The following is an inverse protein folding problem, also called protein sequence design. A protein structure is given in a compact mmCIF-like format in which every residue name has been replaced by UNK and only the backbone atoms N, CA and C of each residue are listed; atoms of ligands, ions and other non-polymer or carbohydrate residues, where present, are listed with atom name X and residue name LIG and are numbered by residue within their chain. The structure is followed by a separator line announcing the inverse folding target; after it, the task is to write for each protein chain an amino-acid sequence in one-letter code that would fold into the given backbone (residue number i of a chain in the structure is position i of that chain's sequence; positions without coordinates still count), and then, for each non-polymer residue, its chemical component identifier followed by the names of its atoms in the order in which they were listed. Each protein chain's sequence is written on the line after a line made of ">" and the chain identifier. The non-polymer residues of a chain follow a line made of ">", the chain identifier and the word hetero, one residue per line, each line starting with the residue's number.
data_IF_804168821165
#
_entry.id   IF_804168821165
#
_cell.length_a   1.000
_cell.length_b   1.000
_cell.length_c   1.000
_cell.angle_alpha   90.00
_cell.angle_beta   90.00
_cell.angle_gamma   90.00
#
_symmetry.space_group_name_H-M   'P 1'
#
loop_
_entity.id
_entity.type
_entity.pdbx_description
1 polymer ?
#
# COMPACT_ATOMS: atom_id res chain seq x y z
N UNK A 1 -15.92 6.73 29.34
CA UNK A 1 -14.45 5.78 29.86
C UNK A 1 -15.13 4.91 29.77
N UNK A 2 -15.49 4.06 28.84
CA UNK A 2 -15.80 2.28 29.44
C UNK A 2 -14.26 1.63 28.38
N UNK A 3 -13.73 0.96 29.02
CA UNK A 3 -12.53 -0.15 28.69
C UNK A 3 -13.21 -0.57 27.53
N UNK A 4 -12.11 -0.85 26.42
CA UNK A 4 -12.63 -1.55 25.46
C UNK A 4 -12.31 -2.93 25.42
N UNK A 5 -12.66 -3.10 26.00
CA UNK A 5 -12.10 -4.87 26.70
C UNK A 5 -11.31 -5.43 25.04
N UNK A 6 -10.28 -5.73 24.94
CA UNK A 6 -9.60 -6.42 23.79
C UNK A 6 -9.64 -8.04 24.09
N UNK A 7 -10.39 -8.38 23.04
CA UNK A 7 -10.65 -9.74 23.54
C UNK A 7 -9.09 -10.64 23.47
N UNK A 8 -9.24 -12.09 24.09
CA UNK A 8 -8.17 -12.80 24.47
C UNK A 8 -7.49 -13.15 23.47
N UNK A 9 -6.50 -12.95 22.49
CA UNK A 9 -5.85 -13.38 21.57
C UNK A 9 -5.39 -15.07 21.66
N UNK A 10 -6.07 -15.61 20.68
CA UNK A 10 -5.49 -17.24 20.89
C UNK A 10 -4.06 -17.00 20.09
N UNK A 11 -2.97 -18.15 21.09
CA UNK A 11 -1.45 -17.90 20.29
C UNK A 11 -1.59 -19.70 19.50
N UNK A 12 -0.76 -19.77 18.62
CA UNK A 12 -0.07 -21.11 18.06
C UNK A 12 1.43 -21.12 18.02
N UNK A 13 1.78 -21.90 18.77
CA UNK A 13 3.71 -22.37 18.52
C UNK A 13 4.07 -23.17 17.55
N UNK A 14 3.30 -24.09 16.60
CA UNK A 14 3.60 -24.87 15.57
C UNK A 14 4.89 -24.40 14.83
N UNK A 15 5.66 -25.45 15.13
CA UNK A 15 7.24 -24.93 14.64
C UNK A 15 7.26 -24.99 12.85
N UNK A 16 6.34 -25.15 12.15
CA UNK A 16 6.07 -25.30 11.21
C UNK A 16 5.48 -23.87 10.42
N UNK A 17 4.44 -23.60 11.06
CA UNK A 17 3.86 -21.96 10.68
C UNK A 17 4.80 -21.09 11.54
N UNK A 18 5.58 -21.39 12.76
CA UNK A 18 7.23 -20.27 12.90
C UNK A 18 8.01 -20.16 11.78
N UNK A 19 8.28 -21.15 11.32
CA UNK A 19 9.71 -21.37 10.55
C UNK A 19 9.27 -20.85 8.73
N UNK A 20 7.34 -21.32 8.53
CA UNK A 20 6.88 -20.43 7.19
C UNK A 20 7.23 -18.81 7.32
N UNK A 21 6.65 -18.75 8.94
CA UNK A 21 6.72 -17.01 9.20
C UNK A 21 7.53 -16.30 9.33
N UNK A 22 8.52 -16.95 9.82
CA UNK A 22 10.42 -16.50 9.37
C UNK A 22 10.95 -16.27 8.21
N UNK A 23 10.58 -17.55 7.51
CA UNK A 23 11.10 -17.64 5.76
C UNK A 23 10.58 -16.50 5.36
N UNK A 24 9.33 -15.97 5.54
CA UNK A 24 8.80 -14.58 4.32
C UNK A 24 9.06 -13.97 5.06
N UNK A 25 9.64 -13.53 6.16
CA UNK A 25 9.47 -11.72 7.18
C UNK A 25 11.20 -11.64 6.86
N UNK A 26 11.30 -10.44 6.26
CA UNK A 26 12.15 -9.63 6.76
C UNK A 26 12.56 -9.18 8.33
N UNK A 27 13.76 -10.17 8.39
CA UNK A 27 14.76 -9.80 9.86
C UNK A 27 15.33 -8.62 9.87
N UNK A 28 15.51 -7.83 11.12
CA UNK A 28 16.37 -6.75 11.37
C UNK A 28 15.97 -6.27 10.10
N UNK A 29 15.27 -5.27 9.66
CA UNK A 29 15.20 -4.42 8.20
C UNK A 29 15.78 -3.26 8.62
N UNK A 30 16.99 -2.69 7.90
CA UNK A 30 17.20 -1.12 8.22
C UNK A 30 16.34 0.10 7.44
N UNK A 31 15.50 0.50 8.82
CA UNK A 31 15.09 1.25 8.25
C UNK A 31 15.71 3.18 8.47
N UNK A 32 16.78 2.66 8.34
CA UNK A 32 17.55 4.30 7.46
C UNK A 32 17.47 4.56 6.12
N UNK A 33 16.49 4.65 5.78
CA UNK A 33 16.31 4.72 3.94
C UNK A 33 17.08 6.00 3.55
N UNK A 34 16.80 7.22 4.19
CA UNK A 34 17.24 8.40 4.01
C UNK A 34 18.55 8.50 4.56
N UNK A 35 19.71 8.46 3.65
CA UNK A 35 21.41 8.19 3.32
C UNK A 35 21.59 9.87 4.15
N UNK A 36 22.40 10.35 4.83
CA UNK A 36 22.84 11.28 5.72
C UNK A 36 23.15 12.37 4.31
N UNK A 37 23.96 12.23 3.72
CA UNK A 37 23.98 12.99 2.61
C UNK A 37 23.23 13.23 1.71
N UNK A 38 21.96 12.60 1.51
CA UNK A 38 20.51 13.13 0.72
C UNK A 38 19.72 13.57 1.45
N UNK A 39 19.75 13.73 2.90
CA UNK A 39 18.53 13.81 4.16
C UNK A 39 18.35 15.00 3.95
N UNK A 40 18.65 15.99 3.91
CA UNK A 40 18.86 17.50 3.43
C UNK A 40 17.74 17.40 2.01
N UNK A 41 18.05 17.02 1.43
CA UNK A 41 17.77 17.48 0.03
C UNK A 41 16.24 16.39 -0.54
N UNK A 42 15.94 15.30 0.44
CA UNK A 42 14.86 15.15 0.46
C UNK A 42 13.51 15.11 0.23
N UNK A 43 12.36 15.19 0.30
CA UNK A 43 11.05 15.69 0.38
C UNK A 43 10.47 15.84 1.95
N UNK A 44 9.51 16.79 2.54
CA UNK A 44 8.93 16.00 3.62
C UNK A 44 8.12 14.47 3.96
N UNK A 45 7.78 14.49 2.33
CA UNK A 45 7.17 12.78 2.27
C UNK A 45 8.58 11.84 3.05
N UNK A 46 9.61 12.01 2.23
CA UNK A 46 10.24 11.11 2.48
C UNK A 46 10.86 10.87 4.47
N UNK A 47 10.66 11.79 4.54
CA UNK A 47 10.61 12.01 6.06
C UNK A 47 9.20 11.24 6.71
N UNK A 48 8.21 11.43 6.92
CA UNK A 48 7.06 11.26 6.95
C UNK A 48 7.29 9.70 7.10
N UNK A 49 7.43 9.03 5.71
CA UNK A 49 7.39 7.24 5.61
C UNK A 49 8.17 7.38 6.50
N UNK A 50 9.98 7.55 6.46
CA UNK A 50 10.79 7.18 7.99
C UNK A 50 10.51 6.71 9.11
N UNK A 51 9.63 8.12 9.55
CA UNK A 51 9.02 8.58 10.89
C UNK A 51 8.29 7.19 11.29
N UNK A 52 6.90 7.45 9.93
CA UNK A 52 6.24 5.97 10.18
C UNK A 52 6.46 4.98 10.59
N UNK A 53 7.52 4.35 9.77
CA UNK A 53 8.01 3.27 9.65
C UNK A 53 8.74 2.66 10.88
N UNK A 54 9.56 3.63 11.39
CA UNK A 54 9.99 3.71 12.81
C UNK A 54 9.30 3.59 14.14
N UNK A 55 8.35 4.47 13.92
CA UNK A 55 7.48 4.50 14.81
C UNK A 55 6.96 2.77 15.14
N UNK A 56 6.24 2.60 13.97
CA UNK A 56 5.59 1.16 14.02
C UNK A 56 6.44 0.47 14.55
N UNK A 57 8.20 0.32 14.30
CA UNK A 57 8.76 -0.76 14.98
C UNK A 57 9.14 -0.27 16.51
N UNK A 58 9.30 0.76 16.99
CA UNK A 58 9.42 1.15 18.12
C UNK A 58 8.51 0.74 19.08
N UNK A 59 7.43 0.30 18.62
CA UNK A 59 6.13 0.04 19.05
C UNK A 59 6.01 -1.32 19.06
N UNK A 60 6.94 -1.89 18.82
CA UNK A 60 6.94 -3.79 18.37
C UNK A 60 6.10 -4.54 17.23
N UNK A 61 5.18 -3.27 16.30
CA UNK A 61 4.73 -3.90 15.71
C UNK A 61 4.88 -4.14 13.97
N UNK A 62 6.26 -3.40 13.64
CA UNK A 62 6.45 -4.00 12.18
C UNK A 62 6.95 -5.14 12.21
N UNK A 63 6.44 -5.29 10.86
CA UNK A 63 6.70 -6.67 10.38
C UNK A 63 6.94 -6.12 8.83
N UNK A 64 8.31 -6.82 8.32
CA UNK A 64 8.35 -6.35 6.41
C UNK A 64 7.90 -7.77 5.78
N UNK A 65 8.24 -7.98 4.64
CA UNK A 65 8.10 -9.14 4.07
C UNK A 65 9.60 -8.90 3.51
N UNK A 66 10.10 -10.37 3.72
CA UNK A 66 11.56 -10.52 2.83
C UNK A 66 10.98 -10.41 0.90
N UNK A 67 10.91 -9.92 0.22
CA UNK A 67 11.12 -9.69 -0.79
C UNK A 67 11.64 -10.70 -2.17
N UNK A 68 12.92 -11.70 -1.06
CA UNK A 68 13.73 -12.18 -2.06
C UNK A 68 13.69 -13.76 -1.00
N UNK A 69 12.86 -14.00 -0.34
CA UNK A 69 12.50 -15.42 0.00
C UNK A 69 11.71 -16.23 -1.11
N UNK A 70 12.48 -17.54 -1.33
CA UNK A 70 11.64 -18.44 -2.82
C UNK A 70 12.39 -18.63 -3.33
N UNK A 71 13.73 -18.02 -3.64
CA UNK A 71 14.36 -17.91 -4.96
C UNK A 71 13.88 -16.55 -5.89
N UNK A 72 12.30 -15.33 -4.77
CA UNK A 72 12.31 -14.78 -5.63
C UNK A 72 13.02 -14.11 -6.56
N UNK A 73 13.08 -13.44 -7.50
CA UNK A 73 13.94 -12.31 -8.58
C UNK A 73 13.04 -11.12 -9.13
N UNK A 74 11.62 -10.70 -8.91
CA UNK A 74 11.17 -9.83 -9.02
C UNK A 74 10.38 -9.58 -8.12
N UNK A 75 9.92 -8.06 -7.60
CA UNK A 75 9.41 -6.93 -7.17
C UNK A 75 8.51 -6.87 -7.72
N UNK A 76 7.14 -7.57 -7.18
CA UNK A 76 5.74 -6.72 -7.85
C UNK A 76 5.19 -5.51 -7.12
N UNK A 77 4.82 -4.19 -7.89
CA UNK A 77 4.06 -3.15 -7.64
C UNK A 77 2.91 -2.76 -7.98
N UNK A 78 1.62 -3.41 -7.45
CA UNK A 78 -0.13 -3.01 -7.75
C UNK A 78 -0.18 -1.68 -7.11
N UNK A 79 -0.38 -0.48 -7.89
CA UNK A 79 -0.75 0.81 -6.73
C UNK A 79 -2.47 1.19 -7.36
N UNK A 80 -3.19 1.46 -6.34
CA UNK A 80 -4.34 2.52 -6.53
C UNK A 80 -4.57 3.41 -6.06
N UNK A 81 -5.49 4.86 -6.17
CA UNK A 81 -4.94 6.13 -5.67
C UNK A 81 -6.73 5.99 -5.51
N UNK A 82 -6.96 7.29 -4.42
CA UNK A 82 -8.42 7.33 -4.19
C UNK A 82 -8.81 9.24 -3.53
N UNK A 83 -9.48 9.42 -3.24
CA UNK A 83 -9.96 10.59 -2.32
C UNK A 83 -10.31 11.74 -3.39
N UNK A 84 -10.05 11.66 -4.58
CA UNK A 84 -10.60 12.49 -5.65
C UNK A 84 -11.54 13.05 -5.95
N UNK A 85 -13.08 12.61 -5.07
CA UNK A 85 -14.22 13.10 -5.22
C UNK A 85 -14.23 13.95 -3.73
N UNK A 86 -14.82 15.45 -4.13
CA UNK A 86 -15.53 16.33 -3.12
C UNK A 86 -15.80 15.92 -1.48
N UNK A 87 -16.30 14.33 -1.37
CA UNK A 87 -17.03 13.67 -0.29
C UNK A 87 -15.75 13.00 0.62
N UNK A 88 -14.68 12.81 -0.36
CA UNK A 88 -13.47 12.19 0.73
C UNK A 88 -13.09 13.58 1.35
N UNK A 89 -12.70 13.34 3.14
CA UNK A 89 -11.73 13.92 3.61
C UNK A 89 -9.93 13.72 3.45
N UNK A 90 -9.71 12.94 2.75
CA UNK A 90 -8.17 12.48 2.57
C UNK A 90 -8.23 11.80 1.19
N UNK A 91 -6.57 12.41 0.72
CA UNK A 91 -6.27 11.22 -0.15
C UNK A 91 -5.45 10.15 0.37
N UNK A 92 -6.15 8.91 -0.38
CA UNK A 92 -4.65 7.81 -0.30
C UNK A 92 -4.33 7.59 -1.36
N UNK A 93 -3.33 6.59 -0.77
CA UNK A 93 -2.24 5.65 -2.21
C UNK A 93 -1.95 4.80 -1.69
N UNK A 94 -2.38 3.63 -2.33
CA UNK A 94 -1.94 2.42 -1.90
C UNK A 94 -1.35 1.47 -2.48
N UNK A 95 -0.36 0.64 -2.23
CA UNK A 95 0.78 0.14 -2.83
C UNK A 95 0.72 -1.17 -2.48
N UNK A 96 0.56 -2.74 -3.27
CA UNK A 96 1.27 -4.03 -3.09
C UNK A 96 2.08 -4.14 -3.38
N UNK A 97 2.97 -4.33 -2.92
CA UNK A 97 4.60 -4.57 -2.86
C UNK A 97 5.08 -6.18 -2.65
N UNK A 98 5.13 -7.01 -3.77
CA UNK A 98 4.76 -8.41 -3.20
C UNK A 98 6.43 -9.03 -4.35
N UNK A 99 6.87 -10.69 -3.88
CA UNK A 99 7.06 -11.22 -4.35
C UNK A 99 6.67 -12.20 -5.68
N UNK A 100 6.78 -11.00 -7.19
CA UNK A 100 5.91 -11.68 -8.05
C UNK A 100 6.38 -12.73 -8.27
N UNK A 101 7.30 -13.61 -8.70
CA UNK A 101 8.11 -14.83 -8.94
C UNK A 101 7.36 -15.87 -8.24
N UNK A 102 6.47 -15.27 -6.73
CA UNK A 102 6.00 -16.26 -5.97
C UNK A 102 4.47 -16.58 -6.11
N UNK A 103 3.96 -15.73 -6.84
CA UNK A 103 2.33 -15.88 -7.01
C UNK A 103 1.77 -16.81 -7.58
N UNK A 104 2.42 -17.72 -8.34
CA UNK A 104 2.01 -19.31 -8.93
C UNK A 104 0.69 -19.66 -8.17
N UNK A 105 0.56 -19.50 -7.12
CA UNK A 105 -0.34 -20.59 -6.60
C UNK A 105 -1.66 -19.72 -6.11
N UNK A 106 -1.32 -18.27 -6.04
CA UNK A 106 -2.15 -17.00 -5.59
C UNK A 106 -3.12 -17.84 -6.83
N UNK A 107 -2.65 -16.85 -8.10
CA UNK A 107 -3.30 -17.11 -9.25
C UNK A 107 -3.85 -18.59 -9.85
N UNK A 108 -4.11 -19.74 -9.16
CA UNK A 108 -4.27 -20.86 -9.44
C UNK A 108 -5.77 -20.98 -8.54
N UNK A 109 -5.25 -20.80 -7.06
CA UNK A 109 -6.59 -20.42 -6.32
C UNK A 109 -7.45 -19.14 -6.32
N UNK A 110 -7.17 -17.92 -6.92
CA UNK A 110 -7.98 -17.17 -7.32
C UNK A 110 -8.68 -17.46 -8.64
N UNK A 111 -8.09 -17.92 -9.66
CA UNK A 111 -8.95 -19.04 -11.07
C UNK A 111 -10.13 -19.46 -10.38
N UNK A 112 -9.62 -20.81 -10.07
CA UNK A 112 -10.72 -21.07 -8.87
C UNK A 112 -12.36 -21.04 -8.19
N UNK A 113 -11.13 -19.63 -7.64
CA UNK A 113 -12.53 -18.93 -6.83
C UNK A 113 -13.53 -17.91 -7.98
N UNK A 114 -12.83 -17.77 -8.80
CA UNK A 114 -13.51 -16.68 -9.32
C UNK A 114 -14.13 -17.36 -10.46
N UNK A 115 -14.36 -18.88 -10.56
CA UNK A 115 -15.35 -19.99 -11.86
C UNK A 115 -16.25 -20.01 -10.25
N UNK A 116 -16.06 -20.40 -9.28
CA UNK A 116 -16.83 -20.83 -7.84
C UNK A 116 -17.72 -20.03 -7.93
N UNK A 117 -17.44 -18.28 -7.52
CA UNK A 117 -18.47 -17.24 -7.39
C UNK A 117 -19.18 -17.01 -8.79
N UNK A 118 -19.01 -17.14 -9.95
CA UNK A 118 -19.70 -16.56 -10.81
C UNK A 118 -18.86 -15.20 -11.03
N UNK A 119 -18.17 -14.87 -10.75
CA UNK A 119 -17.46 -13.19 -11.22
C UNK A 119 -17.38 -13.10 -12.28
N UNK A 120 -17.08 -14.14 -13.63
CA UNK A 120 -17.10 -14.20 -14.28
C UNK A 120 -15.27 -13.15 -15.03
N UNK A 121 -15.87 -12.21 -15.63
CA UNK A 121 -14.75 -10.94 -16.24
C UNK A 121 -15.20 -9.34 -15.13
N UNK A 122 -15.82 -9.44 -14.76
CA UNK A 122 -16.33 -8.51 -13.57
C UNK A 122 -14.33 -8.58 -12.55
N UNK A 123 -14.12 -6.70 -12.57
CA UNK A 123 -13.04 -6.44 -11.71
C UNK A 123 -13.49 -6.58 -10.01
N UNK A 124 -12.56 -6.95 -8.89
CA UNK A 124 -13.02 -6.50 -7.95
C UNK A 124 -13.13 -5.52 -7.67
N UNK A 125 -13.31 -4.87 -7.75
CA UNK A 125 -13.66 -3.01 -7.26
C UNK A 125 -14.51 -2.76 -6.05
N UNK A 126 -13.66 -1.83 -4.87
CA UNK A 126 -13.95 -0.96 -3.97
C UNK A 126 -16.11 -0.34 -3.83
N UNK A 127 -15.78 0.19 -5.14
CA UNK A 127 -17.21 0.58 -5.33
C UNK A 127 -18.47 -0.11 -5.64
N UNK A 128 -17.92 -1.27 -6.02
CA UNK A 128 -18.56 -2.83 -5.96
C UNK A 128 -19.43 -3.52 -5.44
N UNK A 129 -19.14 -3.23 -3.83
CA UNK A 129 -19.15 -3.98 -2.59
C UNK A 129 -20.56 -4.55 -2.40
N UNK A 130 -21.05 -3.73 -3.21
CA UNK A 130 -23.15 -4.07 -3.46
C UNK A 130 -23.22 -5.27 -4.27
N UNK A 131 -22.10 -5.54 -5.44
CA UNK A 131 -22.47 -6.39 -6.47
C UNK A 131 -22.55 -8.31 -5.69
N UNK A 132 -23.48 -9.15 -5.70
CA UNK A 132 -23.76 -10.26 -4.84
C UNK A 132 -22.89 -11.01 -5.14
N UNK A 133 -22.20 -11.30 -6.14
CA UNK A 133 -21.44 -12.48 -6.50
C UNK A 133 -19.81 -12.25 -5.88
N UNK A 134 -19.40 -10.86 -5.89
CA UNK A 134 -18.34 -10.15 -5.13
C UNK A 134 -18.30 -10.04 -3.85
N UNK A 135 -19.30 -10.00 -2.84
CA UNK A 135 -20.00 -9.48 -1.68
C UNK A 135 -19.62 -10.97 -1.13
N UNK A 136 -20.32 -11.58 -1.84
CA UNK A 136 -19.86 -13.56 -0.98
C UNK A 136 -18.77 -14.08 -1.35
N UNK A 137 -17.85 -13.33 -2.59
CA UNK A 137 -16.44 -14.35 -2.43
C UNK A 137 -15.32 -13.23 -1.59
N UNK A 138 -15.50 -11.92 -0.78
CA UNK A 138 -14.80 -11.35 -0.34
C UNK A 138 -14.10 -12.15 0.67
N UNK A 139 -14.49 -12.91 1.20
CA UNK A 139 -14.00 -13.55 2.58
C UNK A 139 -12.72 -14.44 2.06
N UNK A 140 -12.95 -15.35 1.33
CA UNK A 140 -11.86 -15.89 0.85
C UNK A 140 -11.58 -15.49 -0.40
N UNK A 141 -11.56 -14.22 -1.07
CA UNK A 141 -10.11 -14.04 -1.76
C UNK A 141 -9.14 -12.37 -1.10
N UNK A 142 -10.08 -12.10 0.01
CA UNK A 142 -8.89 -11.50 1.54
C UNK A 142 -8.10 -13.07 1.85
N UNK A 143 -8.58 -14.34 2.32
CA UNK A 143 -8.55 -15.05 2.60
C UNK A 143 -6.98 -15.20 2.06
N UNK A 144 -7.34 -15.56 0.76
CA UNK A 144 -5.97 -15.91 -0.55
C UNK A 144 -5.15 -15.07 -0.81
N UNK A 145 -4.80 -13.95 -0.68
CA UNK A 145 -4.24 -12.79 0.05
C UNK A 145 -3.22 -12.36 0.97
N UNK A 146 -3.61 -13.47 2.02
CA UNK A 146 -3.17 -13.21 3.24
C UNK A 146 -2.52 -15.02 3.38
N UNK A 147 -2.52 -15.65 2.32
CA UNK A 147 -2.01 -17.14 2.33
C UNK A 147 -0.98 -17.39 1.18
N UNK A 148 -1.04 -16.77 0.36
CA UNK A 148 -0.56 -16.94 -0.30
C UNK A 148 0.45 -15.56 -1.36
N UNK A 149 -0.11 -14.91 -1.09
CA UNK A 149 0.87 -13.49 -1.36
C UNK A 149 1.89 -12.78 -0.51
N UNK A 150 3.36 -13.18 -0.44
CA UNK A 150 4.57 -12.84 0.04
C UNK A 150 4.73 -11.31 -0.27
N UNK A 151 4.05 -10.42 0.48
CA UNK A 151 4.29 -8.77 0.29
C UNK A 151 3.89 -8.19 1.64
N UNK A 152 3.64 -6.45 1.18
CA UNK A 152 3.54 -5.45 1.59
C UNK A 152 2.41 -4.63 0.99
N UNK A 153 1.19 -5.04 1.72
CA UNK A 153 0.17 -3.70 1.79
C UNK A 153 0.40 -2.51 2.15
N UNK A 154 0.82 -1.29 1.61
CA UNK A 154 1.03 -0.19 2.35
C UNK A 154 -0.29 0.64 2.09
N UNK A 155 -0.80 1.55 2.23
CA UNK A 155 -1.54 2.47 2.37
C UNK A 155 -1.21 3.77 3.36
N UNK A 156 -0.48 4.94 2.38
CA UNK A 156 -0.39 6.27 2.87
C UNK A 156 -1.91 7.10 2.66
N UNK A 157 -2.28 7.96 4.09
CA UNK A 157 -3.47 8.91 3.88
C UNK A 157 -2.64 9.81 4.07
N UNK A 158 -3.24 11.32 3.23
CA UNK A 158 -3.27 12.63 2.96
C UNK A 158 -4.51 13.21 3.46
N UNK A 159 -4.16 14.14 4.43
CA UNK A 159 -5.16 15.05 4.87
C UNK A 159 -5.30 16.22 3.56
N UNK A 160 -6.54 15.94 2.79
CA UNK A 160 -6.65 17.24 1.42
C UNK A 160 -6.22 18.45 1.61
N UNK A 161 -6.47 18.96 3.23
CA UNK A 161 -5.65 20.32 3.68
C UNK A 161 -4.32 20.66 3.18
N UNK A 162 -3.45 19.54 3.06
CA UNK A 162 -2.78 19.73 3.00
C UNK A 162 -1.86 19.67 1.38
N UNK A 163 -2.00 20.80 0.75
CA UNK A 163 -1.61 21.05 -0.74
C UNK A 163 -0.45 20.13 -1.78
N UNK A 164 0.38 20.40 -0.41
CA UNK A 164 2.22 19.95 -1.01
C UNK A 164 2.48 18.71 0.46
N UNK A 165 3.40 17.66 0.31
CA UNK A 165 4.31 17.29 0.67
C UNK A 165 5.49 17.47 0.63
N UNK A 166 6.12 18.30 -0.15
CA UNK A 166 7.37 18.92 -0.72
C UNK A 166 8.02 20.18 -0.74
N UNK A 167 6.87 20.85 0.17
CA UNK A 167 7.16 22.47 0.34
C UNK A 167 6.21 22.83 1.09
N UNK A 168 5.67 24.25 1.26
CA UNK A 168 4.41 24.87 1.61
C UNK A 168 3.17 25.00 1.10
N UNK A 169 3.38 24.63 -0.36
CA UNK A 169 2.06 24.38 -0.90
C UNK A 169 1.57 25.49 -1.75
N UNK A 170 2.30 26.49 -2.18
CA UNK A 170 2.01 27.56 -2.50
C UNK A 170 1.88 27.71 -3.92
N UNK A 171 1.84 28.99 -4.68
CA UNK A 171 1.97 29.03 -6.46
C UNK A 171 3.65 28.13 -6.80
N UNK A 172 4.51 28.86 -5.67
CA UNK A 172 6.20 28.79 -6.47
C UNK A 172 6.61 27.26 -5.96
N UNK A 173 5.75 26.67 -5.00
CA UNK A 173 6.48 25.04 -4.78
C UNK A 173 5.21 24.17 -5.61
N UNK A 174 4.26 24.75 -6.07
CA UNK A 174 3.74 23.95 -7.21
C UNK A 174 4.13 24.25 -8.75
N UNK A 175 4.69 25.20 -8.84
CA UNK A 175 5.41 25.49 -10.21
C UNK A 175 6.80 24.74 -10.08
N UNK A 176 7.47 24.97 -9.13
CA UNK A 176 8.54 23.77 -9.16
C UNK A 176 8.60 23.05 -9.18
N UNK A 177 7.22 22.16 -8.58
CA UNK A 177 6.75 20.51 -9.00
C UNK A 177 6.81 20.51 -10.31
N UNK A 178 5.80 21.02 -11.45
CA UNK A 178 6.02 21.42 -12.49
C UNK A 178 6.70 21.18 -13.13
N UNK A 179 7.67 22.20 -13.14
CA UNK A 179 8.92 22.08 -14.31
C UNK A 179 10.05 21.04 -13.85
N UNK A 180 9.85 20.94 -12.70
CA UNK A 180 10.66 19.35 -12.55
C UNK A 180 9.77 18.08 -13.35
N UNK A 181 8.80 18.23 -13.45
CA UNK A 181 8.54 17.26 -14.16
C UNK A 181 8.67 17.68 -15.80
N UNK A 182 8.21 19.14 -16.68
CA UNK A 182 8.78 19.45 -17.65
C UNK A 182 10.29 18.83 -18.26
N UNK A 183 11.15 19.19 -17.25
CA UNK A 183 12.84 18.62 -17.80
C UNK A 183 13.22 17.78 -18.14
N UNK A 184 12.54 16.00 -17.53
CA UNK A 184 12.47 15.06 -17.91
C UNK A 184 11.55 14.69 -19.05
N UNK A 185 10.81 15.64 -20.32
CA UNK A 185 9.85 15.95 -20.83
C UNK A 185 8.35 14.89 -20.65
N UNK A 186 8.01 14.99 -19.29
CA UNK A 186 6.82 14.64 -18.91
C UNK A 186 5.71 15.54 -19.74
N UNK A 187 5.98 16.62 -20.03
CA UNK A 187 5.40 17.61 -20.55
C UNK A 187 4.01 18.50 -19.24
N UNK A 188 4.05 19.40 -19.59
CA UNK A 188 2.79 20.33 -19.24
C UNK A 188 1.66 19.40 -18.05
N UNK A 189 1.47 19.70 -17.05
CA UNK A 189 0.74 19.10 -16.17
C UNK A 189 -0.41 19.99 -15.55
N UNK A 190 -1.39 19.50 -14.86
CA UNK A 190 -1.96 20.46 -14.10
C UNK A 190 -1.28 20.14 -12.93
N UNK A 191 -1.18 21.38 -11.67
CA UNK A 191 0.30 20.90 -10.74
C UNK A 191 -0.29 19.93 -9.44
N UNK A 192 -1.45 19.69 -9.07
CA UNK A 192 -2.12 18.79 -8.58
C UNK A 192 -1.29 17.27 -8.99
N UNK A 193 -1.83 16.94 -10.23
CA UNK A 193 -1.60 15.92 -11.29
C UNK A 193 -0.10 15.44 -10.78
N UNK A 194 0.76 17.02 -10.99
CA UNK A 194 2.56 16.52 -10.83
C UNK A 194 2.68 16.30 -9.22
N UNK A 195 1.93 16.63 -7.89
CA UNK A 195 2.04 16.77 -6.76
C UNK A 195 1.74 14.85 -6.91
N UNK A 196 0.56 15.13 -7.12
CA UNK A 196 0.47 13.25 -7.50
C UNK A 196 1.27 12.86 -7.21
N UNK A 197 2.06 12.68 -8.56
CA UNK A 197 2.94 11.53 -9.38
C UNK A 197 4.30 11.71 -8.68
N UNK A 198 4.31 12.73 -7.96
CA UNK A 198 5.49 12.53 -7.14
C UNK A 198 5.39 12.27 -5.86
N UNK A 199 4.18 12.32 -4.89
CA UNK A 199 3.76 11.13 -3.83
C UNK A 199 3.81 10.03 -4.49
N UNK A 200 3.89 9.65 -5.24
CA UNK A 200 3.67 8.22 -5.98
C UNK A 200 4.72 7.54 -6.05
N UNK A 201 5.87 8.35 -7.25
CA UNK A 201 7.16 7.97 -7.35
C UNK A 201 7.87 7.95 -5.95
N UNK A 202 8.00 9.02 -5.03
CA UNK A 202 9.34 8.99 -3.57
C UNK A 202 8.24 7.89 -2.81
N UNK A 203 7.02 7.50 -2.81
CA UNK A 203 6.40 6.38 -1.98
C UNK A 203 7.00 4.92 -2.63
N UNK A 204 6.82 4.75 -4.01
CA UNK A 204 7.79 3.62 -4.66
C UNK A 204 9.23 3.48 -4.56
N UNK A 205 9.71 4.55 -4.84
CA UNK A 205 11.27 4.63 -4.33
C UNK A 205 11.57 4.36 -3.17
N UNK A 206 10.72 5.08 -1.84
CA UNK A 206 11.12 4.67 -0.33
C UNK A 206 11.06 2.96 -0.52
N UNK A 207 9.91 2.42 -1.01
CA UNK A 207 9.59 1.11 -0.51
C UNK A 207 10.35 0.37 -1.05
N UNK A 208 10.76 0.47 -2.34
CA UNK A 208 12.06 -0.07 -3.15
C UNK A 208 13.05 -0.05 -2.52
N UNK A 209 13.63 0.81 -1.87
CA UNK A 209 14.90 1.01 -0.83
C UNK A 209 14.91 0.78 0.36
N UNK A 210 13.57 0.55 0.40
CA UNK A 210 13.28 -0.63 2.13
C UNK A 210 13.55 -2.07 1.78
N UNK A 211 12.55 -2.56 0.60
CA UNK A 211 12.81 -3.84 0.86
C UNK A 211 13.18 -4.58 -0.06
N UNK A 212 13.64 -4.01 -1.77
CA UNK A 212 14.21 -4.43 -2.39
C UNK A 212 15.35 -4.89 -2.56
N UNK A 213 15.91 -5.87 -3.06
CA UNK A 213 17.41 -6.56 -3.25
C UNK A 213 18.26 -6.19 -4.24
N UNK A 214 18.95 -6.07 -4.29
CA UNK A 214 20.03 -5.76 -5.78
C UNK A 214 19.77 -7.10 -6.41
N UNK A 215 20.00 -6.07 -7.80
CA UNK A 215 19.35 -7.48 -9.18
C UNK A 215 18.14 -8.00 -9.16
N UNK A 216 17.30 -7.59 -8.32
CA UNK A 216 16.07 -7.88 -8.54
C UNK A 216 15.61 -7.22 -9.73
N UNK A 217 14.52 -7.71 -10.53
CA UNK A 217 13.58 -7.11 -11.70
C UNK A 217 12.61 -6.50 -10.55
N UNK A 218 12.01 -5.13 -11.43
CA UNK A 218 11.24 -4.41 -10.23
C UNK A 218 10.10 -4.07 -11.73
N UNK A 219 8.69 -4.28 -11.30
CA UNK A 219 7.25 -4.71 -12.27
C UNK A 219 6.12 -3.67 -11.63
N UNK A 220 5.96 -2.24 -11.92
CA UNK A 220 4.80 -1.45 -11.81
C UNK A 220 3.54 -1.50 -12.17
N UNK A 221 2.88 -1.57 -11.59
CA UNK A 221 1.38 -1.59 -12.85
C UNK A 221 0.48 -0.67 -11.58
N UNK A 222 0.08 -0.21 -12.26
CA UNK A 222 -0.91 1.48 -12.08
C UNK A 222 -2.63 1.34 -12.37
N UNK A 223 -3.25 1.27 -11.79
CA UNK A 223 -4.77 1.39 -12.67
C UNK A 223 -4.76 2.64 -13.73
N UNK A 224 -5.84 2.36 -14.78
CA UNK A 224 -5.61 4.03 -15.46
C UNK A 224 -6.15 5.41 -14.45
N UNK A 225 -5.23 5.66 -14.36
CA UNK A 225 -5.29 7.44 -13.69
C UNK A 225 -4.34 8.25 -14.52
N UNK A 226 -5.12 9.49 -14.22
CA UNK A 226 -4.65 10.89 -15.00
C UNK A 226 -3.02 11.03 -14.91
N UNK A 227 -2.31 10.39 -13.91
CA UNK A 227 -0.83 10.00 -14.32
C UNK A 227 0.06 9.41 -15.30
N UNK A 228 -0.77 8.22 -15.70
CA UNK A 228 -0.93 7.34 -16.30
C UNK A 228 -1.62 7.01 -17.76
N UNK A 229 -2.49 7.86 -18.11
CA UNK A 229 -3.43 7.45 -18.99
C UNK A 229 -3.28 7.08 -20.25
N UNK A 230 -2.39 7.66 -20.90
CA UNK A 230 -1.66 6.99 -22.29
C UNK A 230 -0.56 5.86 -22.14
N UNK A 231 0.22 4.91 -22.84
CA UNK A 231 0.86 4.11 -23.04
C UNK A 231 2.24 4.87 -22.46
N UNK A 232 2.20 6.33 -23.77
CA UNK A 232 3.16 7.25 -23.83
C UNK A 232 3.61 7.86 -22.60
N UNK A 233 2.92 8.30 -21.64
CA UNK A 233 2.68 9.20 -19.96
C UNK A 233 3.19 7.82 -19.20
N UNK A 234 2.78 6.98 -19.10
CA UNK A 234 3.14 5.77 -18.15
C UNK A 234 4.40 5.82 -18.79
N UNK A 235 4.71 5.30 -20.04
CA UNK A 235 6.59 5.21 -19.97
C UNK A 235 7.26 6.43 -19.42
N UNK A 236 6.68 7.30 -19.28
CA UNK A 236 7.38 8.95 -18.91
C UNK A 236 7.31 8.37 -17.17
N UNK A 237 6.05 8.05 -16.53
CA UNK A 237 6.35 7.83 -15.14
C UNK A 237 6.92 6.95 -14.67
N UNK A 238 7.24 5.67 -15.52
CA UNK A 238 8.17 4.77 -15.28
C UNK A 238 9.59 5.60 -15.18
N UNK A 239 9.61 6.05 -16.16
CA UNK A 239 11.49 6.83 -16.57
C UNK A 239 11.59 8.11 -15.02
N UNK A 240 10.22 8.45 -14.45
CA UNK A 240 10.42 9.26 -13.60
C UNK A 240 10.86 8.61 -12.12
N UNK A 241 10.20 7.75 -12.05
CA UNK A 241 10.69 6.29 -10.94
C UNK A 241 12.32 6.45 -11.00
N UNK A 242 12.34 5.87 -12.26
CA UNK A 242 14.05 5.67 -12.70
C UNK A 242 15.17 6.50 -11.91
N UNK A 243 14.76 8.00 -12.03
CA UNK A 243 15.49 9.28 -12.37
C UNK A 243 15.38 9.37 -10.34
N UNK A 244 13.76 9.08 -9.59
CA UNK A 244 13.54 9.33 -8.08
C UNK A 244 14.65 8.31 -7.52
N UNK A 245 14.05 7.04 -7.43
CA UNK A 245 14.78 6.17 -7.32
C UNK A 245 16.74 6.41 -6.45
N UNK A 246 17.73 6.41 -7.20
CA UNK A 246 18.60 6.93 -6.96
C UNK A 246 18.97 8.13 -5.62
N UNK A 247 17.67 8.46 -5.19
CA UNK A 247 17.96 9.62 -4.31
C UNK A 247 17.74 8.69 -2.92
N UNK A 248 17.19 7.77 -2.98
CA UNK A 248 16.49 6.62 -1.76
C UNK A 248 17.51 5.33 -1.94
N UNK A 249 18.25 5.33 -2.60
CA UNK A 249 19.51 3.89 -2.77
C UNK A 249 20.24 3.82 -3.47
N UNK A 250 21.31 2.94 -3.04
CA UNK A 250 22.58 2.70 -4.25
C UNK A 250 22.53 1.23 -5.03
N UNK A 251 21.69 0.43 -3.98
CA UNK A 251 20.80 -0.50 -4.91
C UNK A 251 20.52 -0.43 -6.21
N UNK A 252 21.02 -1.59 -6.94
CA UNK A 252 21.20 -1.89 -8.59
C UNK A 252 19.92 -2.85 -8.97
N UNK A 253 19.47 -2.72 -9.22
CA UNK A 253 18.10 -3.29 -10.23
C UNK A 253 18.15 -3.98 -11.31
N UNK A 254 18.01 -4.63 -11.73
CA UNK A 254 18.63 -5.47 -12.88
C UNK A 254 17.47 -4.75 -13.68
N UNK A 255 16.41 -4.35 -13.91
CA UNK A 255 15.10 -4.04 -14.83
C UNK A 255 14.01 -3.50 -13.70
N UNK A 256 13.36 -2.10 -14.77
CA UNK A 256 12.59 -1.69 -13.87
C UNK A 256 11.95 -1.37 -15.03
N UNK A 257 10.16 -1.77 -14.91
CA UNK A 257 9.55 -1.58 -16.04
C UNK A 257 7.72 -1.57 -15.40
N UNK A 258 7.19 -1.12 -15.97
CA UNK A 258 5.93 -1.26 -15.97
C UNK A 258 4.93 -1.13 -17.19
N UNK A 259 3.31 -1.03 -16.56
CA UNK A 259 2.63 -1.74 -17.33
C UNK A 259 1.03 -1.06 -16.90
N UNK A 260 0.05 -0.31 -17.73
CA UNK A 260 -1.53 -0.50 -17.31
C UNK A 260 -2.19 -1.72 -17.82
N UNK A 261 -3.44 -1.84 -17.00
CA UNK A 261 -4.00 -2.96 -17.08
C UNK A 261 -4.30 -3.79 -18.63
N UNK A 262 -3.58 -4.76 -19.10
CA UNK A 262 -3.50 -5.29 -20.11
C UNK A 262 -5.03 -5.37 -21.31
N UNK A 263 -4.58 -5.02 -22.39
CA UNK A 263 -6.00 -5.62 -23.30
C UNK A 263 -5.56 -6.51 -24.36
N UNK A 264 -5.91 -7.91 -24.60
CA UNK A 264 -7.60 -8.02 -23.57
C UNK A 264 -6.58 -8.00 -21.95
N UNK A 265 -8.10 -8.06 -20.92
CA UNK A 265 -7.84 -7.79 -20.01
C UNK A 265 -7.07 -9.16 -19.49
N UNK A 266 -6.06 -8.77 -18.28
CA UNK A 266 -5.45 -10.36 -17.62
C UNK A 266 -5.75 -10.27 -16.01
N UNK A 267 -6.80 -11.42 -15.64
CA UNK A 267 -7.49 -11.13 -14.25
C UNK A 267 -6.57 -10.84 -13.10
N UNK A 268 -5.39 -12.25 -13.53
CA UNK A 268 -4.27 -12.31 -12.31
C UNK A 268 -3.62 -11.21 -12.06
N UNK A 269 -3.74 -10.19 -12.94
CA UNK A 269 -3.13 -9.00 -12.93
C UNK A 269 -4.16 -7.89 -12.03
N UNK A 270 -5.62 -7.91 -12.78
CA UNK A 270 -6.37 -7.20 -11.58
C UNK A 270 -6.50 -7.39 -10.77
N UNK A 271 -6.86 -8.38 -10.64
CA UNK A 271 -7.06 -9.11 -8.82
C UNK A 271 -5.49 -8.84 -7.91
N UNK A 272 -4.37 -8.53 -8.60
CA UNK A 272 -3.66 -7.87 -7.84
C UNK A 272 -3.48 -6.15 -7.08
N UNK A 273 -3.96 -5.29 -8.16
CA UNK A 273 -4.55 -3.99 -8.39
C UNK A 273 -6.15 -4.03 -7.73
N UNK A 274 -6.74 -4.51 -7.66
CA UNK A 274 -7.91 -4.45 -6.73
C UNK A 274 -7.55 -4.65 -5.07
N UNK A 275 -6.57 -5.17 -5.05
CA UNK A 275 -5.84 -5.85 -3.01
C UNK A 275 -5.83 -4.26 -2.91
N UNK A 276 -5.23 -2.99 -3.69
CA UNK A 276 -4.59 -1.62 -3.31
C UNK A 276 -6.08 -0.78 -3.27
N UNK A 277 -7.10 -0.90 -4.21
CA UNK A 277 -8.07 -0.19 -4.51
C UNK A 277 -9.22 -0.51 -3.27
N UNK A 278 -9.63 -1.74 -2.91
CA UNK A 278 -10.44 -1.99 -1.33
C UNK A 278 -9.48 -1.61 -0.66
N UNK A 279 -8.69 -1.46 -0.38
CA UNK A 279 -7.66 -0.97 0.76
C UNK A 279 -7.74 0.79 0.79
N UNK A 280 -7.38 1.23 0.08
CA UNK A 280 -7.34 2.51 -0.36
C UNK A 280 -8.97 3.24 -0.41
N UNK A 281 -9.84 2.50 -0.86
CA UNK A 281 -11.38 2.87 -0.67
C UNK A 281 -11.81 2.52 0.58
N UNK A 282 -11.56 1.55 1.35
CA UNK A 282 -11.80 1.05 2.44
C UNK A 282 -11.27 2.09 3.60
N UNK A 283 -10.46 2.30 3.77
CA UNK A 283 -9.75 3.27 4.66
C UNK A 283 -10.01 5.18 4.30
N UNK A 284 -10.49 5.33 3.08
CA UNK A 284 -10.65 6.44 2.68
C UNK A 284 -12.23 6.83 3.73
N UNK A 285 -13.03 5.88 3.40
CA UNK A 285 -14.22 5.86 3.80
C UNK A 285 -14.07 5.76 4.87
N UNK A 286 -14.04 4.80 5.85
CA UNK A 286 -13.77 4.68 7.27
C UNK A 286 -13.39 6.06 8.09
N UNK A 287 -12.20 6.66 7.58
CA UNK A 287 -11.32 7.47 8.38
C UNK A 287 -12.40 9.19 7.74
N UNK A 288 -12.88 9.52 6.68
CA UNK A 288 -13.77 10.23 6.43
C UNK A 288 -14.78 10.03 7.29
N UNK A 289 -15.24 9.17 7.49
CA UNK A 289 -16.88 8.85 8.01
C UNK A 289 -16.62 9.24 9.85
N UNK A 290 -15.32 8.79 9.97
CA UNK A 290 -14.52 9.18 11.64
C UNK A 290 -14.79 10.49 11.86
N UNK A 291 -14.57 11.44 11.17
CA UNK A 291 -14.13 12.96 10.97
C UNK A 291 -15.32 13.57 10.83
N UNK A 292 -16.35 13.08 10.06
CA UNK A 292 -17.63 13.63 9.99
C UNK A 292 -18.41 13.71 11.04
N UNK A 293 -18.62 12.17 11.43
CA UNK A 293 -19.68 11.52 12.67
C UNK A 293 -19.25 10.93 13.94
N UNK A 294 -17.79 11.17 13.89
CA UNK A 294 -16.94 10.70 15.01
C UNK A 294 -17.01 9.14 15.37
N UNK A 295 -15.99 9.17 15.91
CA UNK A 295 -15.26 7.37 15.65
C UNK A 295 -16.39 6.58 16.06
N UNK A 296 -17.18 6.51 17.10
CA UNK A 296 -18.03 5.68 17.52
C UNK A 296 -19.58 5.52 16.63
N UNK A 297 -19.48 6.32 15.76
CA UNK A 297 -20.55 6.46 14.73
C UNK A 297 -20.30 6.37 13.27
N UNK A 298 -18.58 5.93 13.31
CA UNK A 298 -18.40 5.94 11.80
C UNK A 298 -18.90 4.81 11.26
N UNK A 299 -19.34 4.98 9.89
CA UNK A 299 -20.13 3.95 9.36
C UNK A 299 -19.09 3.47 8.27
N UNK A 300 -18.91 2.57 7.32
CA UNK A 300 -18.76 1.80 6.60
C UNK A 300 -19.68 0.89 5.61
N UNK A 301 -19.07 0.78 4.45
CA UNK A 301 -20.46 0.25 3.59
C UNK A 301 -20.56 -1.48 3.82
N UNK A 302 -21.28 -1.98 3.70
CA UNK A 302 -21.35 -3.26 3.39
C UNK A 302 -20.57 -4.12 2.80
N UNK A 303 -19.58 -4.91 3.10
CA UNK A 303 -18.18 -5.80 2.67
C UNK A 303 -16.98 -4.74 2.91
N UNK A 304 -16.94 -3.45 3.18
CA UNK A 304 -16.01 -2.82 4.21
C UNK A 304 -15.35 -3.28 5.56
N UNK A 305 -16.57 -3.19 5.68
CA UNK A 305 -16.20 -3.98 7.59
C UNK A 305 -15.24 -5.07 7.25
N UNK A 306 -15.04 -6.42 6.07
CA UNK A 306 -14.53 -7.63 5.70
C UNK A 306 -12.65 -6.84 5.49
N UNK A 307 -12.76 -5.83 4.86
CA UNK A 307 -11.55 -5.47 4.54
C UNK A 307 -10.91 -4.86 5.94
N UNK A 308 -11.84 -4.13 6.33
CA UNK A 308 -11.27 -3.48 7.95
C UNK A 308 -10.56 -4.54 8.30
N UNK A 309 -11.60 -5.73 9.15
CA UNK A 309 -11.48 -6.78 9.83
C UNK A 309 -9.96 -7.06 9.17
N UNK A 310 -10.04 -7.34 7.86
CA UNK A 310 -8.40 -8.15 7.17
C UNK A 310 -7.47 -6.91 7.38
N UNK A 311 -7.31 -6.17 7.14
CA UNK A 311 -6.56 -4.72 8.24
C UNK A 311 -6.10 -4.59 9.28
N UNK A 312 -6.81 -5.22 10.11
CA UNK A 312 -6.04 -5.49 11.30
C UNK A 312 -4.94 -5.93 11.82
N UNK A 313 -4.56 -6.86 10.80
CA UNK A 313 -3.28 -8.29 11.27
C UNK A 313 -2.82 -8.30 10.02
N UNK A 314 -1.71 -8.24 10.65
CA UNK A 314 -0.30 -8.90 9.20
C UNK A 314 -0.81 -10.68 9.69
N UNK A 315 -0.61 -11.05 8.57
CA UNK A 315 -0.83 -12.67 8.13
C UNK A 315 0.51 -13.07 7.95
N UNK A 316 0.81 -14.44 7.61
CA UNK A 316 2.37 -15.25 7.81
C UNK A 316 2.61 -14.46 6.32
N UNK A 317 2.44 -14.83 5.48
CA UNK A 317 2.67 -13.75 3.70
C UNK A 317 2.34 -12.07 3.79
N UNK A 318 1.02 -11.77 4.21
CA UNK A 318 0.68 -10.58 3.61
C UNK A 318 1.14 -9.42 4.68
N UNK A 319 2.14 -8.65 4.80
CA UNK A 319 2.08 -7.84 5.63
C UNK A 319 1.28 -6.75 5.23
N UNK A 320 0.91 -5.89 6.28
CA UNK A 320 -0.51 -4.56 6.04
C UNK A 320 0.46 -3.45 7.09
N UNK A 321 0.24 -2.04 6.90
CA UNK A 321 0.59 -0.60 7.24
C UNK A 321 0.34 0.24 6.73
N UNK A 322 -0.97 0.84 7.36
CA UNK A 322 -0.91 1.97 6.75
C UNK A 322 -0.54 3.34 7.70
N UNK A 323 -0.29 4.45 6.68
CA UNK A 323 -0.19 5.63 7.45
C UNK A 323 -1.02 6.79 7.50
N UNK A 324 -1.07 8.08 8.49
CA UNK A 324 -1.68 8.89 7.86
C UNK A 324 -0.46 9.74 7.97
N UNK A 325 -0.44 11.45 7.31
CA UNK A 325 -0.42 12.37 7.32
C UNK A 325 -1.29 13.46 6.88
N UNK A 326 -1.04 13.71 8.33
CA UNK A 326 -2.24 15.26 8.78
C UNK A 326 -1.71 16.41 9.03
N UNK A 327 -3.03 17.67 9.37
CA UNK A 327 -2.56 18.69 9.82
C UNK A 327 -3.24 18.86 11.47
N UNK A 328 -1.78 19.04 12.67
CA UNK A 328 -2.22 18.59 13.95
C UNK A 328 -3.17 20.18 14.41
N UNK A 329 -2.98 20.02 15.55
CA UNK A 329 -3.94 20.94 16.09
C UNK A 329 -3.09 22.27 16.37
N UNK A 330 -1.89 22.22 16.19
CA UNK A 330 -1.16 23.51 16.38
C UNK A 330 -0.55 23.80 14.98
N UNK A 331 -1.06 23.82 13.89
CA UNK A 331 -0.97 24.25 12.70
C UNK A 331 -0.09 23.26 11.52
N UNK A 332 0.62 22.28 12.63
CA UNK A 332 2.13 22.15 11.82
C UNK A 332 1.58 20.17 11.11
N UNK A 333 2.60 19.99 10.26
CA UNK A 333 1.77 18.47 9.32
C UNK A 333 2.61 17.08 10.12
N UNK A 334 1.90 16.47 10.73
CA UNK A 334 2.24 15.21 11.55
C UNK A 334 1.73 13.89 10.83
N UNK A 335 3.13 13.17 10.94
CA UNK A 335 2.16 11.52 10.42
C UNK A 335 2.53 10.35 11.53
N UNK A 336 2.06 9.47 11.18
CA UNK A 336 1.89 8.69 12.42
C UNK A 336 1.53 7.01 12.00
N UNK A 337 1.10 6.35 12.16
CA UNK A 337 0.54 4.63 11.94
C UNK A 337 -0.63 4.99 12.12
N UNK A 338 -1.83 4.20 11.22
CA UNK A 338 -2.69 3.78 11.82
C UNK A 338 -3.28 2.16 12.12
N UNK A 339 -3.52 2.39 13.33
CA UNK A 339 -3.88 1.19 14.08
C UNK A 339 -5.64 0.68 13.78
N UNK A 340 -5.86 -0.33 13.03
CA UNK A 340 -7.24 -0.87 12.89
C UNK A 340 -7.00 -2.06 14.30
N UNK A 341 -8.34 -2.30 15.23
CA UNK A 341 -8.31 -3.65 15.85
C UNK A 341 -9.49 -3.52 15.94
N UNK A 342 -9.95 -4.98 15.72
CA UNK A 342 -11.20 -5.86 15.62
C UNK A 342 -11.94 -6.05 17.08
N UNK A 343 -12.89 -5.52 17.14
CA UNK A 343 -14.00 -5.31 18.48
C UNK A 343 -14.32 -6.85 19.11
N UNK A 344 -14.11 -8.10 18.03
CA UNK A 344 -14.80 -9.37 18.21
C UNK A 344 -13.74 -10.23 18.01
N UNK A 345 -13.97 -11.19 18.17
CA UNK A 345 -13.14 -12.76 18.18
C UNK A 345 -13.85 -13.75 16.91
N UNK A 346 -13.15 -13.90 16.33
CA UNK A 346 -13.24 -15.10 15.39
C UNK A 346 -12.63 -16.46 15.88
N UNK A 347 -13.47 -17.41 15.55
CA UNK A 347 -12.61 -18.63 16.85
C UNK A 347 -11.64 -19.38 15.68
N UNK A 348 -11.32 -19.30 14.69
CA UNK A 348 -9.93 -19.39 13.70
C UNK A 348 -9.03 -18.31 13.90
N UNK A 349 -9.30 -17.65 14.83
CA UNK A 349 -7.99 -16.66 14.66
C UNK A 349 -6.70 -16.77 15.33
N UNK A 350 -5.52 -17.58 15.11
CA UNK A 350 -4.71 -18.04 15.69
C UNK A 350 -3.58 -17.26 15.60
N UNK A 351 -3.15 -16.56 16.60
CA UNK A 351 -1.65 -15.58 16.33
C UNK A 351 -0.34 -16.68 16.84
N UNK A 352 0.95 -15.78 15.97
CA UNK A 352 2.14 -16.43 15.63
C UNK A 352 2.66 -15.04 16.98
N UNK A 353 3.66 -15.36 18.17
CA UNK A 353 3.97 -14.16 18.56
C UNK A 353 5.20 -13.50 18.16
N UNK A 354 5.29 -12.05 17.80
CA UNK A 354 6.28 -11.53 16.97
C UNK A 354 8.09 -11.65 17.36
N UNK A 355 7.88 -11.64 18.90
CA UNK A 355 9.40 -12.30 19.33
C UNK A 355 10.51 -13.31 18.35
N UNK A 356 9.38 -14.35 17.67
CA UNK A 356 9.76 -15.57 17.01
C UNK A 356 9.67 -15.22 15.93
N UNK A 357 9.64 -13.94 15.03
CA UNK A 357 9.19 -13.38 13.87
C UNK A 357 10.67 -12.81 13.52
N UNK A 358 11.27 -11.95 14.91
CA UNK A 358 12.23 -10.79 14.89
C UNK A 358 13.32 -10.95 14.58
#
# INVERSE_FOLDING_TARGET
>A
MGRTDVYPKQFTFDPQLVERARLVTLRSPNLNVLSEENRSKLPGLAHFLEQGFKARDADGKLLLPNLSALANRTVGIFSDYGGEDQSSRFFTYSFMVCAFGSLGPFKQEMASLRAKSGLGEKEIAFKDFRYGPLRRMLPDYLQLCDNYINGLLFTLVVDKTISSLFGPGDAETMRHITDALDQPGYGTVAPQVGEKLFRISHCIAYLLALLGQPGQKIFWMTDHDAIGETPEKHTKLVEILNMVLPLYTTKRFSRLGGARPFTPRAFDFLDLLSIADIAAGTIAQVLSSMEALGKDNAQIKEGGDKVLRWLCYDSITLKKLSLIVKRMPNGDVGCGPIDFEAQTHEEDEFFIPMQFLR
#
